data_IF_977656744201
#
_entry.id   IF_977656744201
#
_cell.length_a   1.000
_cell.length_b   1.000
_cell.length_c   1.000
_cell.angle_alpha   90.00
_cell.angle_beta   90.00
_cell.angle_gamma   90.00
#
_symmetry.space_group_name_H-M   'P 1'
#
loop_
_entity.id
_entity.type
_entity.pdbx_description
1 polymer ?
#
# COMPACT_ATOMS: atom_id res chain seq x y z
N UNK A 1 -44.09 36.36 -47.55
CA UNK A 1 -43.63 36.57 -45.79
C UNK A 1 -43.77 34.88 -45.43
N UNK A 2 -42.64 34.17 -45.30
CA UNK A 2 -42.26 33.50 -44.86
C UNK A 2 -41.23 33.40 -43.49
N UNK A 3 -40.87 33.41 -42.42
CA UNK A 3 -40.24 33.63 -41.51
C UNK A 3 -39.77 31.86 -41.39
N UNK A 4 -37.97 31.93 -41.72
CA UNK A 4 -37.82 30.41 -41.82
C UNK A 4 -38.12 29.65 -40.59
N UNK A 5 -38.75 28.83 -40.20
CA UNK A 5 -38.71 27.49 -39.52
C UNK A 5 -37.22 27.69 -39.07
N UNK A 6 -36.28 27.52 -39.23
CA UNK A 6 -34.75 27.09 -38.71
C UNK A 6 -34.75 27.61 -38.10
N UNK A 7 -34.74 29.48 -37.50
CA UNK A 7 -34.68 30.24 -36.26
C UNK A 7 -35.12 29.39 -34.64
N UNK A 8 -36.21 28.62 -34.96
CA UNK A 8 -37.41 28.07 -33.70
C UNK A 8 -36.52 26.82 -33.06
N UNK A 9 -35.69 26.12 -34.33
CA UNK A 9 -35.13 24.47 -34.18
C UNK A 9 -33.68 25.02 -33.74
N UNK A 10 -33.37 25.67 -34.26
CA UNK A 10 -31.65 26.43 -33.40
C UNK A 10 -32.21 26.85 -32.32
N UNK A 11 -32.74 27.34 -31.83
CA UNK A 11 -33.05 28.06 -30.29
C UNK A 11 -33.39 26.40 -29.03
N UNK A 12 -33.90 25.84 -30.03
CA UNK A 12 -34.19 24.30 -28.84
C UNK A 12 -33.47 23.78 -29.57
N UNK A 13 -32.41 23.18 -30.45
CA UNK A 13 -31.28 22.76 -29.86
C UNK A 13 -30.20 23.42 -29.41
N UNK A 14 -29.81 24.35 -28.99
CA UNK A 14 -28.69 25.22 -28.74
C UNK A 14 -29.65 24.88 -26.87
N UNK A 15 -30.49 24.84 -26.57
CA UNK A 15 -31.11 24.91 -25.25
C UNK A 15 -30.79 23.31 -24.85
N UNK A 16 -30.93 22.20 -25.50
CA UNK A 16 -30.85 20.73 -25.28
C UNK A 16 -29.57 20.37 -25.38
N UNK A 17 -28.64 21.59 -25.59
CA UNK A 17 -27.07 21.30 -25.93
C UNK A 17 -26.77 21.73 -24.74
N UNK A 18 -26.98 22.45 -24.21
CA UNK A 18 -26.83 23.69 -23.15
C UNK A 18 -27.21 22.45 -21.86
N UNK A 19 -28.44 22.46 -21.58
CA UNK A 19 -28.54 21.13 -20.79
C UNK A 19 -28.34 20.01 -20.50
N UNK A 20 -27.71 19.36 -21.75
CA UNK A 20 -26.83 18.28 -21.72
C UNK A 20 -25.35 18.51 -21.63
N UNK A 21 -25.20 19.52 -21.45
CA UNK A 21 -23.45 19.59 -21.28
C UNK A 21 -23.75 20.29 -19.55
N UNK A 22 -24.87 20.57 -18.82
CA UNK A 22 -25.05 20.98 -17.68
C UNK A 22 -25.20 19.96 -16.79
N UNK A 23 -26.37 18.66 -17.26
CA UNK A 23 -26.63 17.64 -16.77
C UNK A 23 -25.40 16.94 -16.95
N UNK A 24 -24.95 16.58 -17.64
CA UNK A 24 -24.20 15.25 -18.26
C UNK A 24 -22.60 15.68 -17.09
N UNK A 25 -22.13 16.86 -17.25
CA UNK A 25 -20.88 17.38 -16.41
C UNK A 25 -21.52 17.38 -15.15
N UNK A 26 -22.22 18.10 -14.30
CA UNK A 26 -22.59 18.04 -13.12
C UNK A 26 -22.41 16.49 -12.76
N UNK A 27 -23.35 15.65 -13.79
CA UNK A 27 -23.37 14.05 -12.97
C UNK A 27 -22.08 13.12 -13.06
N UNK A 28 -21.02 13.57 -14.21
CA UNK A 28 -19.73 12.86 -14.12
C UNK A 28 -18.86 13.83 -12.82
N UNK A 29 -18.71 15.02 -12.87
CA UNK A 29 -18.05 15.29 -11.22
C UNK A 29 -18.63 14.74 -10.11
N UNK A 30 -20.06 14.32 -10.23
CA UNK A 30 -20.61 13.78 -8.47
C UNK A 30 -20.05 12.42 -9.04
N UNK A 31 -20.16 11.71 -10.02
CA UNK A 31 -19.40 10.10 -10.08
C UNK A 31 -18.03 10.23 -9.84
N UNK A 32 -17.25 10.29 -10.41
CA UNK A 32 -15.64 10.95 -10.03
C UNK A 32 -15.15 10.61 -8.67
N UNK A 33 -15.85 11.91 -7.97
CA UNK A 33 -15.50 11.34 -6.69
C UNK A 33 -16.06 10.70 -5.75
N UNK A 34 -16.95 10.11 -6.10
CA UNK A 34 -17.60 8.70 -5.06
C UNK A 34 -16.83 7.41 -5.39
N UNK A 35 -16.57 7.13 -6.84
CA UNK A 35 -15.70 6.19 -7.49
C UNK A 35 -13.84 5.84 -6.76
N UNK A 36 -13.69 7.29 -6.87
CA UNK A 36 -12.24 7.68 -5.90
C UNK A 36 -12.24 7.29 -4.86
N UNK A 37 -13.25 7.51 -3.57
CA UNK A 37 -13.42 7.59 -2.67
C UNK A 37 -13.28 6.01 -2.08
N UNK A 38 -14.61 5.33 -3.37
CA UNK A 38 -14.47 3.48 -2.86
C UNK A 38 -13.40 2.93 -3.21
N UNK A 39 -12.17 3.75 -4.44
CA UNK A 39 -11.08 3.21 -5.16
C UNK A 39 -9.82 2.98 -3.79
N UNK A 40 -10.09 4.19 -2.85
CA UNK A 40 -9.21 4.51 -1.72
C UNK A 40 -9.60 3.69 -0.70
N UNK A 41 -10.90 3.20 -0.38
CA UNK A 41 -11.64 2.36 0.31
C UNK A 41 -11.30 1.12 0.42
N UNK A 42 -11.23 0.37 -0.80
CA UNK A 42 -10.82 -0.96 -1.59
C UNK A 42 -9.50 -1.14 -1.51
N UNK A 43 -8.47 0.05 -1.82
CA UNK A 43 -7.07 -0.30 -1.61
C UNK A 43 -6.71 -0.23 -0.50
N UNK A 44 -7.19 0.32 0.65
CA UNK A 44 -7.31 0.10 2.05
C UNK A 44 -7.65 -1.22 2.56
N UNK A 45 -8.22 -1.60 2.38
CA UNK A 45 -9.15 -3.14 2.24
C UNK A 45 -8.41 -4.06 2.00
N UNK A 46 -7.72 -3.57 0.60
CA UNK A 46 -6.67 -5.24 0.13
C UNK A 46 -5.43 -4.83 1.24
N UNK A 47 -4.44 -3.78 1.61
CA UNK A 47 -3.52 -3.23 2.10
C UNK A 47 -3.56 -3.81 3.53
N UNK A 48 -4.88 -3.82 4.22
CA UNK A 48 -4.96 -4.79 5.24
C UNK A 48 -4.86 -5.84 5.45
N UNK A 49 -5.63 -6.59 4.26
CA UNK A 49 -5.78 -8.01 3.90
C UNK A 49 -4.17 -8.99 4.25
N UNK A 50 -3.49 -7.69 2.94
CA UNK A 50 -2.42 -8.50 2.58
C UNK A 50 -1.23 -8.01 3.80
N UNK A 51 -1.60 -7.69 4.43
CA UNK A 51 -0.57 -7.04 6.08
C UNK A 51 -0.53 -7.96 6.60
N UNK A 52 -2.07 -8.65 6.90
CA UNK A 52 -2.78 -9.49 8.23
C UNK A 52 -2.17 -11.27 7.65
N UNK A 53 -2.34 -11.42 6.39
CA UNK A 53 -1.77 -12.62 5.61
C UNK A 53 0.01 -12.22 5.89
N UNK A 54 0.40 -11.54 5.07
CA UNK A 54 2.21 -11.38 5.62
C UNK A 54 2.59 -11.66 7.13
N UNK A 55 1.95 -10.95 7.72
CA UNK A 55 2.13 -11.73 9.60
C UNK A 55 1.95 -12.90 9.68
N UNK A 56 0.73 -13.28 9.50
CA UNK A 56 0.43 -14.82 9.95
C UNK A 56 1.66 -15.91 9.06
N UNK A 57 1.72 -15.57 8.09
CA UNK A 57 3.14 -16.21 6.98
C UNK A 57 4.49 -16.02 7.82
N UNK A 58 4.54 -14.84 8.04
CA UNK A 58 6.04 -14.49 9.13
C UNK A 58 5.95 -15.47 10.37
N UNK A 59 4.90 -15.47 10.97
CA UNK A 59 4.82 -15.75 12.44
C UNK A 59 4.71 -17.62 12.36
N UNK A 60 3.78 -18.00 11.87
CA UNK A 60 4.24 -19.20 11.30
C UNK A 60 5.65 -19.89 10.63
N UNK A 61 6.10 -19.07 9.80
CA UNK A 61 7.61 -19.59 9.43
C UNK A 61 8.69 -19.19 11.00
N UNK A 62 8.44 -18.71 12.05
CA UNK A 62 9.16 -18.23 12.96
C UNK A 62 8.86 -19.48 13.78
N UNK A 63 7.29 -20.21 14.00
CA UNK A 63 6.78 -21.17 14.76
C UNK A 63 7.85 -22.45 14.18
N UNK A 64 7.86 -22.39 13.02
CA UNK A 64 8.17 -23.72 11.98
C UNK A 64 9.94 -23.86 12.40
N UNK A 65 10.47 -22.78 12.89
CA UNK A 65 11.48 -22.49 13.13
C UNK A 65 12.52 -22.36 11.85
N UNK A 66 12.06 -21.59 10.82
CA UNK A 66 12.45 -21.61 10.01
C UNK A 66 12.37 -19.66 9.27
N UNK A 67 12.83 -19.21 9.91
CA UNK A 67 13.21 -17.52 9.85
C UNK A 67 13.79 -17.48 8.42
N UNK A 68 14.39 -17.85 8.06
CA UNK A 68 14.98 -17.88 6.56
C UNK A 68 13.86 -18.07 5.56
N UNK A 69 13.01 -18.39 5.66
CA UNK A 69 11.87 -18.79 4.55
C UNK A 69 10.99 -17.23 4.63
N UNK A 70 11.14 -16.33 5.73
CA UNK A 70 9.91 -14.64 5.81
C UNK A 70 11.28 -14.61 4.83
N UNK A 71 12.79 -14.24 5.43
CA UNK A 71 13.47 -13.28 4.47
C UNK A 71 13.53 -13.53 3.06
N UNK A 72 13.62 -14.74 2.53
CA UNK A 72 13.23 -15.37 0.72
C UNK A 72 11.86 -14.53 0.73
N UNK A 73 10.89 -14.85 1.70
CA UNK A 73 9.52 -14.17 1.15
C UNK A 73 9.69 -12.78 0.86
N UNK A 74 9.96 -12.11 1.84
CA UNK A 74 10.06 -10.38 1.74
C UNK A 74 10.78 -10.38 0.45
N UNK A 75 11.79 -10.93 0.32
CA UNK A 75 12.61 -10.19 -0.68
C UNK A 75 11.97 -10.54 -1.84
N UNK A 76 10.92 -11.43 -2.35
CA UNK A 76 10.24 -12.23 -3.78
C UNK A 76 9.28 -10.92 -3.73
N UNK A 77 8.54 -11.06 -2.47
CA UNK A 77 7.79 -9.54 -2.29
C UNK A 77 8.18 -8.21 -3.01
N UNK A 78 9.22 -7.96 -2.42
CA UNK A 78 10.07 -6.56 -3.14
C UNK A 78 9.96 -6.33 -4.52
N UNK A 79 10.13 -7.81 -4.90
CA UNK A 79 10.83 -7.87 -6.21
C UNK A 79 9.64 -7.99 -7.65
N UNK A 80 8.54 -8.16 -6.56
CA UNK A 80 7.22 -8.66 -7.38
C UNK A 80 6.28 -7.43 -7.09
N UNK A 81 5.53 -7.07 -8.51
CA UNK A 81 4.58 -5.82 -8.64
C UNK A 81 3.52 -5.72 -8.39
N UNK A 82 2.60 -6.24 -7.14
CA UNK A 82 1.40 -5.92 -6.87
C UNK A 82 1.59 -4.95 -5.67
N UNK A 83 2.57 -4.61 -5.45
CA UNK A 83 2.94 -3.49 -4.51
C UNK A 83 4.11 -2.48 -4.60
N UNK A 84 3.90 -1.22 -4.74
CA UNK A 84 4.56 -0.12 -5.14
C UNK A 84 5.87 -0.37 -3.96
N UNK A 85 5.82 -1.16 -2.85
CA UNK A 85 7.25 -1.43 -1.90
C UNK A 85 6.36 -2.10 -0.41
N UNK A 86 7.31 -3.10 -0.02
CA UNK A 86 6.96 -3.58 1.22
C UNK A 86 8.60 -3.28 2.21
N UNK A 87 8.30 -2.84 3.19
CA UNK A 87 9.30 -2.79 4.04
C UNK A 87 9.71 -2.71 5.48
N UNK A 88 9.66 -3.93 6.36
CA UNK A 88 9.56 -4.44 7.57
C UNK A 88 10.38 -3.15 8.20
N UNK A 89 10.20 -2.81 9.31
CA UNK A 89 10.99 -1.51 9.86
C UNK A 89 10.78 -2.61 11.56
N UNK A 90 12.12 -2.68 12.51
CA UNK A 90 12.33 -3.11 13.56
C UNK A 90 11.83 -1.73 14.41
N UNK A 91 11.15 -1.93 15.99
CA UNK A 91 10.92 -0.73 16.59
C UNK A 91 12.15 0.22 17.02
N UNK A 92 13.21 0.00 16.21
CA UNK A 92 13.85 1.21 16.60
C UNK A 92 14.12 2.13 15.27
N UNK A 93 13.37 1.29 14.28
CA UNK A 93 13.03 2.21 13.24
C UNK A 93 14.27 2.04 11.90
N UNK A 94 14.74 0.88 12.13
CA UNK A 94 16.10 -0.13 11.12
C UNK A 94 14.87 -0.80 10.62
N UNK A 95 15.34 -0.80 8.99
CA UNK A 95 15.00 -1.76 8.45
C UNK A 95 14.90 -3.38 9.03
N UNK A 96 14.14 -4.19 9.50
CA UNK A 96 14.07 -5.86 9.46
C UNK A 96 14.84 -6.54 8.80
N UNK A 97 15.41 -7.64 9.25
CA UNK A 97 15.92 -9.02 7.91
C UNK A 97 16.74 -8.68 7.21
N UNK A 98 17.47 -7.18 6.53
CA UNK A 98 18.55 -7.09 6.02
C UNK A 98 20.28 -7.64 6.72
N UNK A 99 19.94 -7.02 8.03
CA UNK A 99 21.05 -7.07 8.95
C UNK A 99 21.08 -8.45 9.44
N UNK A 100 21.99 -8.86 10.20
CA UNK A 100 22.18 -10.01 11.06
C UNK A 100 21.60 -9.67 12.86
N UNK A 101 21.08 -8.51 12.98
CA UNK A 101 20.64 -8.35 14.60
C UNK A 101 19.69 -8.83 14.76
N UNK A 102 18.51 -8.92 13.93
CA UNK A 102 17.60 -9.60 14.34
C UNK A 102 18.21 -11.11 14.48
N UNK A 103 18.89 -11.81 13.87
CA UNK A 103 19.04 -13.15 13.74
C UNK A 103 19.89 -13.15 15.08
N UNK A 104 20.85 -12.40 15.76
CA UNK A 104 21.56 -12.42 17.24
C UNK A 104 20.31 -11.82 17.86
N UNK A 105 19.43 -11.22 18.07
CA UNK A 105 18.33 -11.50 18.86
C UNK A 105 17.68 -12.37 19.50
N UNK A 106 17.26 -13.44 17.87
CA UNK A 106 16.58 -14.49 18.00
C UNK A 106 17.44 -15.55 18.76
N UNK A 107 18.61 -15.51 18.40
CA UNK A 107 19.78 -16.33 19.00
C UNK A 107 20.52 -16.70 20.14
N UNK A 108 19.75 -15.63 21.15
CA UNK A 108 19.83 -14.99 22.20
C UNK A 108 18.77 -15.88 23.25
N UNK A 109 17.90 -15.72 22.31
CA UNK A 109 16.33 -16.68 23.23
C UNK A 109 16.63 -17.77 22.79
N UNK A 110 16.39 -18.19 21.53
CA UNK A 110 16.49 -19.31 21.21
C UNK A 110 17.87 -20.07 19.91
N UNK A 111 17.97 -21.48 20.27
CA UNK A 111 18.14 -22.44 19.82
C UNK A 111 17.72 -22.43 18.16
N UNK A 112 18.03 -22.21 16.85
CA UNK A 112 17.92 -22.17 15.64
C UNK A 112 18.39 -23.55 14.97
N UNK A 113 17.13 -24.58 13.95
CA UNK A 113 17.96 -25.53 13.56
C UNK A 113 19.28 -25.19 12.71
N UNK A 114 19.99 -26.43 12.79
CA UNK A 114 21.35 -26.38 11.97
C UNK A 114 21.28 -25.98 10.52
N UNK A 115 21.59 -24.74 10.16
CA UNK A 115 21.75 -24.32 9.38
C UNK A 115 21.22 -23.11 8.56
N UNK A 116 20.28 -23.16 9.39
CA UNK A 116 19.50 -21.75 9.11
C UNK A 116 20.17 -20.30 9.69
N UNK A 117 21.21 -20.22 10.24
CA UNK A 117 21.78 -19.29 10.75
C UNK A 117 22.55 -18.50 9.49
N UNK A 118 23.63 -20.10 9.11
CA UNK A 118 24.46 -19.84 7.93
C UNK A 118 23.25 -19.41 6.19
N UNK A 119 22.35 -20.10 6.58
CA UNK A 119 21.55 -19.58 5.49
C UNK A 119 20.90 -18.09 5.41
N UNK A 120 21.18 -17.52 6.69
CA UNK A 120 20.42 -15.98 6.85
C UNK A 120 21.89 -15.24 6.56
N UNK A 121 22.56 -15.77 6.99
CA UNK A 121 24.46 -14.80 6.94
C UNK A 121 24.38 -14.94 5.20
N UNK A 122 23.81 -15.62 3.99
CA UNK A 122 24.22 -15.68 3.03
C UNK A 122 23.17 -14.47 2.32
N UNK A 123 22.28 -13.98 2.85
CA UNK A 123 20.90 -12.93 2.36
C UNK A 123 21.51 -11.77 3.19
N UNK A 124 22.57 -11.83 4.06
CA UNK A 124 22.43 -10.27 5.01
C UNK A 124 23.18 -9.54 4.13
N UNK A 125 22.53 -8.14 3.58
CA UNK A 125 22.62 -6.75 3.31
C UNK A 125 22.52 -5.59 4.27
N UNK A 126 23.24 -4.71 3.61
CA UNK A 126 23.51 -3.88 4.64
C UNK A 126 22.31 -3.01 5.19
N UNK A 127 22.15 -2.45 6.12
CA UNK A 127 20.97 -1.88 6.97
C UNK A 127 20.07 -0.61 5.83
N UNK A 128 19.53 -0.82 5.57
CA UNK A 128 18.28 0.43 4.63
C UNK A 128 18.25 1.50 5.55
N UNK A 129 17.71 2.65 4.98
CA UNK A 129 17.43 4.20 5.83
C UNK A 129 16.65 3.84 6.80
N UNK A 130 17.05 4.82 8.18
CA UNK A 130 16.18 4.48 9.15
C UNK A 130 14.86 5.57 8.86
N UNK A 131 14.07 4.45 9.62
CA UNK A 131 12.61 5.16 9.49
C UNK A 131 12.25 5.97 10.90
N UNK A 132 11.91 7.45 10.51
CA UNK A 132 12.06 7.80 11.53
C UNK A 132 10.69 8.97 11.76
N UNK A 133 9.60 8.48 10.91
CA UNK A 133 8.07 9.67 10.21
C UNK A 133 7.39 9.51 11.96
N UNK A 134 6.24 10.26 11.81
CA UNK A 134 5.70 10.46 12.94
C UNK A 134 4.42 9.51 12.97
N UNK A 135 4.16 9.11 11.50
CA UNK A 135 3.18 7.67 11.83
C UNK A 135 3.62 6.29 12.51
N UNK A 136 5.31 5.99 12.16
CA UNK A 136 6.20 5.47 12.37
C UNK A 136 6.05 5.55 14.08
N UNK A 137 6.17 6.26 14.82
CA UNK A 137 6.75 6.54 16.14
C UNK A 137 5.20 6.37 16.67
N UNK A 138 4.37 6.86 15.69
CA UNK A 138 2.84 6.45 16.43
C UNK A 138 2.28 5.02 16.40
N UNK A 139 2.64 4.60 15.44
CA UNK A 139 2.56 3.20 15.27
C UNK A 139 3.19 2.08 16.19
N UNK A 140 5.04 2.42 16.43
CA UNK A 140 5.29 1.91 17.60
C UNK A 140 4.49 1.76 19.27
N UNK A 141 4.21 3.25 19.02
CA UNK A 141 3.74 3.61 20.61
C UNK A 141 2.07 3.21 20.82
N UNK A 142 1.51 3.29 19.80
CA UNK A 142 0.39 2.41 20.11
C UNK A 142 -0.29 1.14 19.63
N UNK A 143 0.45 0.66 18.81
CA UNK A 143 0.48 -0.89 18.24
C UNK A 143 -0.72 -0.96 17.29
N UNK A 144 -1.47 0.48 16.55
CA UNK A 144 -2.22 0.37 16.03
C UNK A 144 -1.65 0.85 14.35
N UNK A 145 -2.55 0.14 13.20
CA UNK A 145 -2.11 0.47 12.21
C UNK A 145 -2.09 2.43 12.06
N UNK A 146 -1.61 2.34 11.48
CA UNK A 146 -1.48 4.13 10.85
C UNK A 146 -1.58 4.25 9.79
N UNK A 147 -2.22 5.24 8.84
CA UNK A 147 -2.49 5.42 7.64
C UNK A 147 -2.44 6.52 7.01
N UNK A 148 -1.84 7.00 6.32
CA UNK A 148 -1.41 8.01 4.81
C UNK A 148 -1.80 7.98 3.77
N UNK A 149 -2.70 8.66 3.29
CA UNK A 149 -2.54 9.18 1.77
C UNK A 149 -1.39 9.98 1.83
N UNK A 150 -0.63 9.82 0.76
CA UNK A 150 0.60 10.55 -0.39
C UNK A 150 0.15 10.87 -1.32
N UNK A 151 -0.16 12.36 -1.75
CA UNK A 151 -0.02 12.98 -2.89
C UNK A 151 1.15 12.45 -3.77
N UNK A 152 0.83 11.52 -5.15
CA UNK A 152 1.70 11.50 -5.71
C UNK A 152 1.60 11.97 -7.11
N UNK A 153 2.14 13.02 -7.53
CA UNK A 153 2.47 13.33 -9.13
C UNK A 153 0.57 14.09 -9.41
N UNK A 154 -0.09 14.70 -7.98
CA UNK A 154 -1.14 15.00 -8.30
C UNK A 154 -2.49 14.11 -8.17
N UNK A 155 -2.69 13.05 -7.57
CA UNK A 155 -3.54 12.05 -7.52
C UNK A 155 -3.04 11.53 -5.53
N UNK A 156 -4.75 11.61 -5.24
CA UNK A 156 -4.10 11.21 -4.12
C UNK A 156 -4.45 9.59 -4.05
#
# INVERSE_FOLDING_TARGET
MKLPAASLTVKITVLIVIVLIVGFGISTVLTIQRESDLLVEQSKGAARRLTMTLIASIESAMLQERPDITRGLIQEMQSTTPVEGLTIYRRNGVEAFTDLETLKAVSKEAELPKGVAASIEKMARPAGVVMTGPLFKKAVDTLQTQESLEEQNGVV
#
